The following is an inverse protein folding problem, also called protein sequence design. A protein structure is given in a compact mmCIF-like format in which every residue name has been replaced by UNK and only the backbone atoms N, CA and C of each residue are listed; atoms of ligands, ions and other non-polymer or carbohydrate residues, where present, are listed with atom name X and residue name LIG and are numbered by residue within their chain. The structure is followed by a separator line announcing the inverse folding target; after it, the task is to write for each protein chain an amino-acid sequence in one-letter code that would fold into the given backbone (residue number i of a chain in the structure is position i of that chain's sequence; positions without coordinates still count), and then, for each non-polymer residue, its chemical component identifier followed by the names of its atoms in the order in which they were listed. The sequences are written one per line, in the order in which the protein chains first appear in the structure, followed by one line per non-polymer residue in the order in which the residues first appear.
data_IF_552971291359
#
_entry.id   IF_552971291359
#
_cell.length_a   1.000
_cell.length_b   1.000
_cell.length_c   1.000
_cell.angle_alpha   90.00
_cell.angle_beta   90.00
_cell.angle_gamma   90.00
#
_symmetry.space_group_name_H-M   'P 1'
#
loop_
_entity.id
_entity.type
_entity.pdbx_description
1 polymer ?
#
# COMPACT_ATOMS: atom_id res chain seq x y z
N UNK A 1 -7.87 -19.86 -4.36
CA UNK A 1 -7.75 -18.27 -4.17
C UNK A 1 -7.68 -17.95 -5.36
N UNK A 2 -8.85 -17.01 -5.81
CA UNK A 2 -9.00 -15.67 -6.81
C UNK A 2 -8.28 -14.20 -6.32
N UNK A 3 -7.27 -13.66 -6.96
CA UNK A 3 -7.99 -12.10 -6.88
C UNK A 3 -8.48 -11.80 -7.93
N UNK A 4 -9.59 -10.75 -7.52
CA UNK A 4 -9.90 -9.66 -8.38
C UNK A 4 -9.29 -8.51 -8.74
N UNK A 5 -9.18 -8.07 -9.68
CA UNK A 5 -8.62 -6.82 -10.91
C UNK A 5 -8.70 -6.45 -11.67
N UNK A 6 -8.43 -5.21 -12.53
CA UNK A 6 -8.60 -4.66 -13.62
C UNK A 6 -7.66 -4.29 -14.31
N UNK A 7 -7.91 -3.95 -15.63
CA UNK A 7 -6.70 -3.81 -16.35
C UNK A 7 -7.00 -2.90 -17.57
N UNK A 8 -6.57 -1.42 -17.65
CA UNK A 8 -6.82 -0.53 -18.51
C UNK A 8 -5.57 -0.09 -19.50
N UNK A 9 -5.63 0.57 -20.19
CA UNK A 9 -4.65 1.14 -20.91
C UNK A 9 -4.12 0.15 -21.82
N UNK A 10 -2.81 0.99 -22.80
CA UNK A 10 -1.75 0.33 -23.37
C UNK A 10 -0.37 0.86 -23.45
N UNK A 11 0.93 0.11 -23.35
CA UNK A 11 2.30 0.21 -23.28
C UNK A 11 2.65 -0.31 -21.85
N UNK A 12 3.55 0.38 -21.76
CA UNK A 12 4.53 -0.39 -21.05
C UNK A 12 3.50 -0.81 -19.31
N UNK A 13 3.97 -1.78 -18.78
CA UNK A 13 3.11 -2.47 -17.93
C UNK A 13 3.35 -1.57 -16.39
N UNK A 14 2.45 -1.23 -15.72
CA UNK A 14 2.49 -0.74 -14.33
C UNK A 14 1.25 -1.98 -13.19
N UNK A 15 1.88 -1.96 -11.71
CA UNK A 15 0.98 -2.86 -11.55
C UNK A 15 0.58 -1.79 -10.30
N UNK A 16 -0.46 -1.55 -9.84
CA UNK A 16 -1.05 -1.17 -8.68
C UNK A 16 -1.26 -2.03 -7.33
N UNK A 17 -0.43 -1.81 -5.76
CA UNK A 17 -0.52 -2.64 -5.04
C UNK A 17 -1.06 -1.57 -3.93
N UNK A 18 -2.36 -2.30 -3.29
CA UNK A 18 -2.97 -1.13 -2.24
C UNK A 18 -2.07 -1.27 -0.88
N UNK A 19 -2.58 -0.13 -0.11
CA UNK A 19 -2.69 -0.81 1.92
C UNK A 19 -3.38 -1.83 2.17
N UNK A 20 -3.24 -1.97 3.64
CA UNK A 20 -3.68 -2.71 4.35
C UNK A 20 -5.25 -2.34 4.36
N UNK A 21 -6.10 -2.88 4.96
CA UNK A 21 -7.61 -2.45 4.85
C UNK A 21 -7.83 -1.11 3.47
N UNK A 22 -7.41 -1.62 2.53
CA UNK A 22 -7.71 -0.29 1.65
C UNK A 22 -7.98 -1.28 -0.03
N UNK A 23 -8.47 -1.08 -1.25
CA UNK A 23 -8.71 -2.18 -2.21
C UNK A 23 -8.16 -1.23 -3.14
N UNK A 24 -7.67 -2.07 -4.54
CA UNK A 24 -7.39 -1.47 -5.71
C UNK A 24 -7.75 -0.09 -6.06
N UNK A 25 -8.84 0.57 -5.47
CA UNK A 25 -8.85 1.71 -5.70
C UNK A 25 -8.52 2.56 -5.50
N UNK A 26 -7.82 2.58 -3.99
CA UNK A 26 -7.02 3.51 -3.09
C UNK A 26 -5.55 3.76 -3.55
N UNK A 27 -5.19 3.29 -4.72
CA UNK A 27 -3.66 3.30 -5.06
C UNK A 27 -3.59 4.69 -5.33
N UNK A 28 -4.36 5.06 -6.45
CA UNK A 28 -4.04 6.13 -6.89
C UNK A 28 -5.99 6.79 -7.22
N UNK A 29 -6.54 6.80 -6.46
CA UNK A 29 -7.90 7.19 -5.21
C UNK A 29 -8.71 7.25 -7.15
N UNK A 30 -8.83 5.94 -7.94
CA UNK A 30 -9.70 5.91 -9.15
C UNK A 30 -9.38 7.07 -10.24
N UNK A 31 -8.47 7.65 -9.92
CA UNK A 31 -7.59 8.20 -11.14
C UNK A 31 -7.07 7.07 -12.60
N UNK A 32 -7.45 8.28 -14.06
CA UNK A 32 -7.36 7.40 -14.99
C UNK A 32 -5.92 8.21 -15.60
N UNK A 33 -4.96 8.90 -15.01
CA UNK A 33 -4.14 9.98 -15.49
C UNK A 33 -3.16 8.38 -15.81
N UNK A 34 -2.75 7.72 -15.61
CA UNK A 34 -1.46 6.94 -16.00
C UNK A 34 -2.12 6.08 -17.18
N UNK A 35 -2.97 5.72 -17.21
CA UNK A 35 -3.78 4.79 -18.37
C UNK A 35 -3.59 6.17 -19.86
N UNK A 36 -4.50 7.26 -19.84
CA UNK A 36 -4.13 8.32 -20.67
C UNK A 36 -2.87 8.77 -20.91
N UNK A 37 -1.86 8.34 -20.32
CA UNK A 37 -0.29 8.57 -20.72
C UNK A 37 0.65 7.43 -20.91
N UNK A 38 -0.36 6.83 -21.63
CA UNK A 38 0.22 5.67 -22.16
C UNK A 38 0.47 4.09 -21.62
N UNK A 39 -0.12 4.36 -20.66
CA UNK A 39 0.31 2.85 -19.39
C UNK A 39 -0.19 2.13 -19.38
N UNK A 40 -0.13 1.07 -19.60
CA UNK A 40 -1.04 -0.63 -19.06
C UNK A 40 -1.20 -0.45 -17.82
N UNK A 41 -2.13 -0.34 -17.31
CA UNK A 41 -2.83 -0.31 -15.48
C UNK A 41 -2.99 -1.43 -15.07
N UNK A 42 -2.46 -2.33 -14.44
CA UNK A 42 -3.01 -3.39 -13.59
C UNK A 42 -3.32 -3.09 -11.98
N UNK A 43 -4.90 -3.22 -11.97
CA UNK A 43 -4.62 -2.76 -10.34
C UNK A 43 -5.56 -4.24 -10.07
N UNK A 44 -5.15 -4.94 -8.98
CA UNK A 44 -5.84 -6.03 -7.95
C UNK A 44 -5.73 -5.86 -6.47
N UNK A 45 -6.97 -6.24 -6.45
CA UNK A 45 -6.78 -6.37 -4.51
C UNK A 45 -6.34 -7.88 -3.79
N UNK A 46 -5.46 -7.74 -3.41
CA UNK A 46 -4.34 -8.64 -2.56
C UNK A 46 -5.61 -9.72 -1.82
N UNK A 47 -5.14 -10.83 -1.75
CA UNK A 47 -5.84 -12.12 -0.75
C UNK A 47 -6.83 -11.43 0.48
N UNK A 48 -8.03 -11.82 0.12
CA UNK A 48 -8.89 -11.52 1.39
C UNK A 48 -9.49 -9.90 1.21
N UNK A 49 -9.07 -9.45 0.39
CA UNK A 49 -9.17 -7.99 0.28
C UNK A 49 -10.45 -7.64 -1.12
N UNK A 50 -11.07 -6.35 -0.45
CA UNK A 50 -12.05 -6.00 -2.22
C UNK A 50 -12.94 -6.95 -2.06
N UNK A 51 -12.33 -7.35 -3.44
CA UNK A 51 -13.53 -8.88 -4.35
C UNK A 51 -12.64 -9.90 -4.43
N UNK A 52 -11.33 -9.89 -3.74
CA UNK A 52 -10.43 -10.98 -3.90
C UNK A 52 -11.27 -12.03 -2.82
N UNK A 53 -10.86 -13.12 -3.16
CA UNK A 53 -11.17 -14.57 -2.05
C UNK A 53 -10.03 -14.48 -0.76
N UNK A 54 -10.42 -14.68 0.50
CA UNK A 54 -9.35 -15.34 1.39
C UNK A 54 -9.08 -16.41 0.67
N UNK A 55 -7.48 -16.35 1.49
CA UNK A 55 -7.31 -17.44 1.46
C UNK A 55 -7.82 -18.95 2.55
N UNK A 56 -7.40 -20.29 2.27
CA UNK A 56 -8.34 -21.38 3.12
C UNK A 56 -7.05 -21.24 4.25
N UNK A 57 -6.42 -20.56 4.59
CA UNK A 57 -5.23 -20.90 5.44
C UNK A 57 -5.55 -19.10 6.34
N UNK A 58 -6.28 -18.96 7.43
CA UNK A 58 -5.91 -17.80 7.95
C UNK A 58 -4.82 -16.94 8.22
N UNK A 59 -3.90 -17.28 8.51
CA UNK A 59 -2.34 -16.93 8.71
C UNK A 59 -1.90 -16.82 7.54
N UNK A 60 -2.09 -16.90 6.28
CA UNK A 60 -1.48 -16.98 4.97
C UNK A 60 -1.52 -15.80 4.44
N UNK A 61 -1.54 -14.59 4.39
CA UNK A 61 -1.33 -13.14 4.74
C UNK A 61 0.26 -12.25 4.95
N UNK A 62 1.11 -13.18 5.14
CA UNK A 62 2.54 -13.06 5.53
C UNK A 62 3.23 -12.32 4.02
N UNK A 63 4.10 -11.52 3.89
CA UNK A 63 4.48 -10.60 2.69
C UNK A 63 5.34 -11.66 1.62
N UNK A 64 5.32 -13.17 2.28
CA UNK A 64 5.94 -14.05 1.08
C UNK A 64 4.77 -14.42 0.58
N UNK A 65 3.72 -14.90 0.76
CA UNK A 65 2.25 -14.72 0.29
C UNK A 65 2.05 -13.82 -0.62
N UNK A 66 2.15 -12.21 0.01
CA UNK A 66 1.34 -11.28 -1.30
C UNK A 66 2.65 -10.56 -2.20
N UNK A 67 3.67 -11.41 -1.81
CA UNK A 67 5.14 -11.51 -3.02
C UNK A 67 4.35 -12.10 -4.21
N UNK A 68 4.28 -13.63 -3.52
CA UNK A 68 3.93 -14.61 -4.67
C UNK A 68 2.48 -14.66 -5.19
N UNK A 69 1.62 -13.63 -4.40
CA UNK A 69 0.24 -13.07 -5.65
C UNK A 69 0.85 -12.18 -6.72
N UNK A 70 1.79 -11.44 -6.42
CA UNK A 70 2.40 -10.03 -7.09
C UNK A 70 2.97 -10.89 -8.35
N UNK A 71 3.69 -11.86 -7.89
CA UNK A 71 4.21 -12.74 -8.84
C UNK A 71 3.50 -13.27 -10.34
N UNK A 72 2.49 -14.15 -9.36
CA UNK A 72 1.37 -14.99 -10.08
C UNK A 72 0.27 -14.10 -11.14
N UNK A 73 0.49 -12.52 -10.49
CA UNK A 73 -0.29 -11.52 -11.40
C UNK A 73 0.65 -11.09 -12.43
N UNK A 74 1.56 -10.89 -12.39
CA UNK A 74 2.95 -10.37 -13.48
C UNK A 74 3.13 -11.53 -14.63
N UNK A 75 2.56 -13.65 -14.24
CA UNK A 75 2.77 -14.19 -14.88
C UNK A 75 1.89 -14.45 -15.86
N UNK A 76 0.20 -14.22 -15.19
CA UNK A 76 -1.02 -14.49 -15.65
C UNK A 76 -1.33 -13.46 -16.52
N UNK A 77 -0.80 -12.45 -16.17
CA UNK A 77 -0.99 -10.94 -17.74
C UNK A 77 0.17 -11.17 -18.31
N UNK A 78 0.83 -11.95 -18.38
CA UNK A 78 2.51 -12.33 -19.51
C UNK A 78 3.20 -10.65 -19.54
N UNK A 79 3.10 -10.36 -17.94
CA UNK A 79 4.12 -8.64 -18.00
C UNK A 79 5.59 -9.78 -17.36
N UNK A 80 6.69 -9.53 -17.98
CA UNK A 80 8.00 -9.97 -17.89
C UNK A 80 8.72 -8.82 -16.97
N UNK A 81 8.53 -7.25 -17.34
CA UNK A 81 8.70 -6.58 -16.18
C UNK A 81 7.79 -5.30 -15.92
N UNK A 82 7.80 -4.46 -15.11
CA UNK A 82 6.48 -3.53 -15.07
C UNK A 82 7.24 -2.54 -14.15
N UNK A 83 6.31 -1.11 -13.66
CA UNK A 83 6.58 -0.60 -12.78
C UNK A 83 5.35 -1.05 -11.65
N UNK A 84 6.08 -1.04 -10.17
CA UNK A 84 5.40 -1.13 -8.98
C UNK A 84 5.00 0.11 -8.40
N UNK A 85 3.89 0.51 -8.25
CA UNK A 85 3.15 1.42 -7.74
C UNK A 85 2.40 0.90 -6.32
N UNK A 86 2.67 1.19 -5.41
CA UNK A 86 2.15 0.35 -3.87
C UNK A 86 2.25 1.23 -3.12
N UNK A 87 0.98 1.30 -1.98
CA UNK A 87 0.47 2.00 -0.95
C UNK A 87 0.87 1.10 0.28
N UNK A 88 1.69 1.54 0.98
CA UNK A 88 1.69 1.47 2.44
C UNK A 88 1.99 -0.44 2.46
N UNK A 89 1.56 -1.13 2.82
CA UNK A 89 1.62 -2.61 2.46
C UNK A 89 2.05 -2.72 0.99
N UNK A 90 1.54 -2.14 0.44
CA UNK A 90 1.91 -2.24 -1.04
C UNK A 90 2.90 -2.16 -1.83
N UNK A 91 3.68 -0.91 -0.89
CA UNK A 91 4.87 -0.44 -0.75
C UNK A 91 6.37 -1.67 -1.05
N UNK A 92 5.75 -2.25 0.33
CA UNK A 92 6.61 -3.12 0.91
C UNK A 92 6.79 -4.26 -0.03
N UNK A 93 5.89 -4.83 0.00
CA UNK A 93 5.17 -5.74 -0.99
C UNK A 93 5.85 -5.76 -2.50
N UNK A 94 5.98 -4.24 -3.28
CA UNK A 94 6.94 -3.79 -4.21
C UNK A 94 8.28 -4.34 -3.87
N UNK A 95 8.67 -3.57 -3.14
CA UNK A 95 10.39 -3.52 -2.03
C UNK A 95 10.51 -5.17 -1.89
N UNK A 96 10.13 -6.13 -1.34
CA UNK A 96 9.92 -7.50 -1.29
C UNK A 96 10.11 -7.75 -2.50
N UNK A 97 9.75 -7.52 -3.91
CA UNK A 97 9.74 -8.30 -4.79
C UNK A 97 10.72 -7.66 -5.70
N UNK A 98 11.04 -6.29 -5.51
CA UNK A 98 12.48 -5.89 -5.92
C UNK A 98 13.63 -6.42 -5.20
N UNK A 99 13.48 -7.08 -4.12
CA UNK A 99 14.69 -7.79 -3.38
C UNK A 99 14.70 -8.94 -4.19
N UNK A 100 13.96 -9.88 -4.29
CA UNK A 100 13.93 -11.16 -5.09
C UNK A 100 14.15 -11.23 -6.09
N UNK A 101 13.41 -10.40 -7.33
CA UNK A 101 13.80 -10.50 -8.25
C UNK A 101 14.01 -8.88 -8.85
N UNK A 102 14.58 -8.33 -8.93
CA UNK A 102 15.11 -6.98 -9.41
C UNK A 102 14.65 -6.96 -11.23
N UNK A 103 14.87 -8.08 -11.84
CA UNK A 103 14.66 -8.61 -13.04
C UNK A 103 12.99 -7.71 -13.40
N UNK A 104 12.01 -8.35 -13.28
CA UNK A 104 11.36 -8.12 -12.69
C UNK A 104 10.71 -6.28 -12.62
N UNK A 105 11.34 -5.91 -12.28
CA UNK A 105 10.82 -4.44 -11.74
C UNK A 105 11.64 -3.58 -12.59
N UNK A 106 10.74 -2.32 -13.12
CA UNK A 106 11.58 -1.21 -14.02
C UNK A 106 11.69 -0.05 -12.97
N UNK A 107 10.85 0.34 -12.08
CA UNK A 107 10.87 1.06 -11.24
C UNK A 107 9.88 0.91 -10.18
N UNK A 108 10.17 1.28 -8.91
CA UNK A 108 9.35 1.54 -7.80
C UNK A 108 8.67 3.25 -7.84
N UNK A 109 7.56 3.10 -7.22
CA UNK A 109 6.64 3.92 -6.64
C UNK A 109 6.39 3.61 -4.95
N UNK A 110 6.96 4.07 -4.50
CA UNK A 110 6.70 4.04 -2.54
C UNK A 110 5.43 5.16 -2.50
N UNK A 111 4.38 4.63 -2.37
CA UNK A 111 3.32 5.86 -1.22
C UNK A 111 2.99 5.56 0.15
N UNK A 112 3.78 6.67 1.08
CA UNK A 112 3.31 5.86 2.43
C UNK A 112 3.93 5.12 2.92
N UNK A 113 5.25 5.10 2.82
CA UNK A 113 6.00 3.59 3.59
C UNK A 113 5.67 3.38 5.36
N UNK A 114 5.43 2.60 5.78
CA UNK A 114 4.64 2.53 6.78
C UNK A 114 6.15 1.55 7.78
N UNK A 115 6.83 0.98 7.32
CA UNK A 115 8.10 0.15 7.90
C UNK A 115 9.45 1.49 8.58
N UNK A 116 9.55 1.44 9.66
CA UNK A 116 10.97 1.89 9.95
C UNK A 116 12.19 1.50 10.37
N UNK A 117 12.23 0.11 9.56
CA UNK A 117 13.45 -0.70 9.62
C UNK A 117 13.79 -1.50 11.07
N UNK A 118 12.29 -1.44 11.46
CA UNK A 118 12.16 -2.52 12.70
C UNK A 118 11.20 -3.35 12.68
N UNK A 119 11.13 -4.39 13.02
CA UNK A 119 9.80 -4.98 13.39
C UNK A 119 9.01 -4.44 14.60
N UNK A 120 7.44 -4.51 14.08
CA UNK A 120 6.71 -3.61 15.47
C UNK A 120 6.96 -4.01 16.48
N UNK A 121 6.90 -3.13 17.56
CA UNK A 121 6.55 -3.59 18.92
C UNK A 121 5.83 -4.40 19.31
N UNK A 122 5.56 -4.30 20.78
CA UNK A 122 4.13 -5.20 21.50
C UNK A 122 3.16 -4.12 21.65
N UNK A 123 2.77 -2.82 21.87
CA UNK A 123 2.28 -1.56 21.74
C UNK A 123 1.90 -1.49 20.64
N UNK A 124 2.18 -1.60 19.26
CA UNK A 124 1.95 -1.31 17.75
C UNK A 124 1.40 -3.01 17.25
N UNK A 125 2.01 -3.90 17.58
CA UNK A 125 0.59 -5.06 17.32
C UNK A 125 -0.55 -5.33 18.27
N UNK A 126 -0.42 -4.76 19.91
CA UNK A 126 -1.79 -4.76 20.48
C UNK A 126 -2.94 -3.90 19.83
N UNK A 127 -2.29 -2.49 19.27
CA UNK A 127 -3.08 -1.75 18.37
C UNK A 127 -3.38 -2.11 17.44
N UNK A 128 -2.83 -3.24 16.71
CA UNK A 128 -3.29 -4.08 15.51
C UNK A 128 -4.12 -4.89 15.72
N UNK A 129 -4.00 -5.40 16.97
CA UNK A 129 -5.13 -7.03 17.45
C UNK A 129 -6.18 -6.29 17.75
N UNK A 130 -6.41 -5.08 18.71
CA UNK A 130 -7.18 -4.73 18.59
C UNK A 130 -8.35 -3.48 17.92
N UNK A 131 -7.92 -3.49 16.36
CA UNK A 131 -8.56 -2.96 15.24
C UNK A 131 -8.74 -4.32 14.66
N UNK A 132 -8.00 -4.98 14.59
CA UNK A 132 -8.67 -6.42 14.14
C UNK A 132 -10.07 -6.81 14.61
N UNK A 133 -10.12 -7.06 15.90
CA UNK A 133 -10.68 -7.39 17.20
C UNK A 133 -12.12 -6.69 16.73
N UNK A 134 -12.17 -5.43 16.70
CA UNK A 134 -12.79 -4.27 16.63
C UNK A 134 -13.91 -4.59 15.13
N UNK A 135 -12.93 -5.15 14.75
CA UNK A 135 -13.89 -5.33 13.15
C UNK A 135 -14.35 -6.34 12.76
N UNK A 136 -13.79 -7.31 13.62
CA UNK A 136 -14.34 -8.98 14.06
C UNK A 136 -15.53 -8.69 14.88
N UNK A 137 -15.53 -8.04 15.65
CA UNK A 137 -16.91 -8.07 16.44
C UNK A 137 -17.86 -7.39 16.10
N UNK A 138 -17.59 -5.94 15.83
CA UNK A 138 -18.59 -4.91 15.64
C UNK A 138 -18.52 -4.44 13.89
N UNK A 139 -17.91 -5.17 12.87
CA UNK A 139 -17.44 -4.64 11.43
C UNK A 139 -17.39 -3.38 11.53
N UNK A 140 -17.56 -2.40 10.70
CA UNK A 140 -16.68 -0.90 10.38
C UNK A 140 -16.80 -0.28 11.54
N UNK A 141 -17.73 -0.28 12.28
CA UNK A 141 -18.33 0.54 13.72
C UNK A 141 -17.23 0.24 14.89
N UNK A 142 -17.28 -1.52 14.76
CA UNK A 142 -16.38 -1.59 16.21
C UNK A 142 -15.01 -1.37 15.20
N UNK A 143 -14.35 -1.56 14.65
CA UNK A 143 -13.08 -0.97 14.36
C UNK A 143 -12.99 0.52 14.37
N UNK A 144 -13.65 1.41 13.66
CA UNK A 144 -13.97 2.83 14.28
C UNK A 144 -13.74 3.22 15.86
N UNK A 145 -14.67 2.22 16.43
CA UNK A 145 -14.38 2.67 17.89
C UNK A 145 -13.67 2.33 18.65
N UNK A 146 -12.52 1.12 18.18
CA UNK A 146 -11.34 1.17 18.39
C UNK A 146 -9.85 2.17 18.06
N UNK A 147 -10.23 2.84 16.72
CA UNK A 147 -9.42 3.15 15.76
C UNK A 147 -9.05 4.75 16.20
N UNK A 148 -10.87 5.28 16.81
CA UNK A 148 -11.17 6.58 17.57
C UNK A 148 -10.26 6.93 18.72
N UNK A 149 -9.62 6.38 19.30
CA UNK A 149 -8.74 7.38 20.48
C UNK A 149 -7.37 7.66 19.81
N UNK A 150 -6.99 7.26 19.48
CA UNK A 150 -5.38 7.47 18.56
C UNK A 150 -5.72 8.58 17.41
N UNK A 151 -6.82 9.32 17.02
CA UNK A 151 -7.28 10.47 16.01
C UNK A 151 -7.36 11.28 16.56
N UNK A 152 -6.53 12.17 16.25
CA UNK A 152 -6.56 14.20 16.08
C UNK A 152 -7.86 14.55 16.40
N UNK A 153 -8.72 14.83 17.46
CA UNK A 153 -9.73 15.02 17.25
C UNK A 153 -10.22 16.66 16.10
N UNK A 154 -9.08 17.06 15.65
CA UNK A 154 -9.17 18.25 14.56
C UNK A 154 -9.42 17.27 12.76
N UNK A 155 -9.32 15.91 12.53
CA UNK A 155 -9.32 15.12 11.67
C UNK A 155 -10.21 13.62 11.27
N UNK A 156 -10.99 14.31 12.96
CA UNK A 156 -11.73 12.95 13.12
C UNK A 156 -12.73 12.15 12.35
N UNK A 157 -13.12 13.41 12.09
CA UNK A 157 -14.81 13.11 11.30
C UNK A 157 -14.04 13.01 9.63
N UNK A 158 -13.39 13.72 9.45
CA UNK A 158 -12.89 13.15 8.00
C UNK A 158 -12.18 12.10 7.82
N UNK A 159 -11.12 11.45 8.95
CA UNK A 159 -11.02 10.33 8.92
C UNK A 159 -11.91 9.06 9.38
N UNK A 160 -12.84 9.12 10.30
CA UNK A 160 -13.91 8.13 10.20
C UNK A 160 -14.99 7.71 8.95
N UNK A 161 -14.91 8.88 8.19
CA UNK A 161 -15.98 9.20 7.00
C UNK A 161 -15.08 8.35 6.06
N UNK A 162 -13.68 8.54 5.36
CA UNK A 162 -12.61 7.98 4.58
C UNK A 162 -13.25 6.60 4.86
N UNK A 163 -12.35 6.37 6.53
CA UNK A 163 -12.08 4.68 6.68
C UNK A 163 -13.64 4.09 6.51
N UNK A 164 -14.75 4.40 7.03
CA UNK A 164 -15.79 3.85 6.68
C UNK A 164 -16.51 3.42 4.86
N UNK A 165 -15.52 4.51 4.18
CA UNK A 165 -16.21 4.45 2.59
C UNK A 165 -15.15 3.31 2.19
N UNK A 166 -13.66 3.01 3.05
CA UNK A 166 -12.85 2.12 2.69
C UNK A 166 -12.60 0.87 3.11
N UNK A 167 -13.16 0.48 4.00
CA UNK A 167 -13.63 -0.62 4.24
C UNK A 167 -14.82 -1.22 3.75
N UNK A 168 -15.88 -0.56 3.77
CA UNK A 168 -17.00 -1.11 2.97
C UNK A 168 -16.70 -1.32 2.13
N UNK A 169 -16.06 -1.67 0.83
CA UNK A 169 -15.68 -1.96 -0.21
C UNK A 169 -14.95 -3.44 -0.06
N UNK A 170 -15.16 -3.98 0.77
CA UNK A 170 -14.51 -5.30 1.23
C UNK A 170 -16.00 -6.51 1.34
N UNK A 171 -15.52 -7.14 0.84
CA UNK A 171 -16.62 -8.42 0.65
C UNK A 171 -16.34 -8.90 1.69
N UNK A 172 -15.32 -9.48 2.49
CA UNK A 172 -15.05 -10.72 3.52
C UNK A 172 -14.22 -9.56 4.49
N UNK A 173 -14.97 -8.74 5.55
CA UNK A 173 -14.10 -8.25 6.41
C UNK A 173 -13.21 -8.99 7.52
N UNK A 174 -13.67 -10.49 7.50
CA UNK A 174 -13.06 -11.25 8.56
C UNK A 174 -11.76 -11.46 7.97
N UNK A 175 -11.39 -11.51 6.95
CA UNK A 175 -10.55 -11.93 5.97
C UNK A 175 -9.45 -10.72 5.87
N UNK A 176 -10.40 -9.45 6.06
CA UNK A 176 -9.45 -8.11 6.41
C UNK A 176 -8.54 -8.43 7.49
N UNK A 177 -9.78 -8.71 8.24
CA UNK A 177 -8.93 -8.83 10.37
C UNK A 177 -7.96 -9.87 10.31
N UNK A 178 -8.26 -10.77 9.55
CA UNK A 178 -6.69 -11.59 9.12
C UNK A 178 -5.59 -11.38 9.44
N UNK A 179 -5.95 -10.57 7.95
CA UNK A 179 -4.59 -9.85 7.15
C UNK A 179 -4.23 -8.85 8.42
N UNK A 180 -4.67 -8.27 8.91
CA UNK A 180 -4.21 -7.41 10.12
C UNK A 180 -3.90 -7.64 11.16
N UNK A 181 -4.23 -9.36 11.83
CA UNK A 181 -3.35 -9.95 12.38
C UNK A 181 -1.81 -10.61 12.13
N UNK A 182 -1.89 -10.42 10.77
CA UNK A 182 -0.58 -11.20 9.98
C UNK A 182 0.27 -10.27 9.59
N UNK A 183 0.16 -9.62 8.77
CA UNK A 183 0.81 -8.35 7.99
C UNK A 183 1.70 -8.08 9.17
N UNK A 184 1.35 -6.90 10.26
CA UNK A 184 2.34 -6.12 11.01
C UNK A 184 3.20 -7.19 11.66
N UNK A 185 3.33 -8.20 11.78
CA UNK A 185 3.99 -9.58 12.30
C UNK A 185 5.04 -9.83 10.82
N UNK A 186 4.66 -10.00 10.05
CA UNK A 186 5.65 -10.26 8.27
C UNK A 186 6.71 -9.70 8.39
N UNK A 187 7.83 -8.89 8.27
CA UNK A 187 8.73 -8.04 7.64
C UNK A 187 8.66 -8.82 6.20
N UNK A 188 8.89 -7.58 5.35
CA UNK A 188 9.07 -7.75 4.25
C UNK A 188 10.25 -8.07 3.68
N UNK A 189 11.27 -7.07 4.58
CA UNK A 189 12.59 -7.45 3.83
C UNK A 189 13.23 -6.81 5.60
N UNK A 190 14.41 -7.27 5.79
CA UNK A 190 15.24 -6.96 7.56
C UNK A 190 15.64 -6.29 7.14
N UNK A 191 15.35 -4.87 7.64
CA UNK A 191 16.06 -3.51 8.07
C UNK A 191 16.43 -2.55 6.89
N UNK A 192 16.57 -1.30 7.05
CA UNK A 192 16.79 -0.53 6.04
C UNK A 192 17.94 -0.55 5.27
N UNK A 193 18.52 -1.20 5.36
CA UNK A 193 20.07 -1.21 4.82
C UNK A 193 20.00 -2.15 3.69
N UNK A 194 18.75 -3.14 3.74
CA UNK A 194 18.00 -3.99 2.36
C UNK A 194 17.89 -3.13 1.17
N UNK A 195 17.49 -1.98 1.33
CA UNK A 195 17.17 -0.98 0.63
C UNK A 195 18.49 -0.28 -0.05
N UNK A 196 19.63 -0.25 0.26
CA UNK A 196 20.76 0.10 -0.25
C UNK A 196 21.14 -0.85 -1.64
N UNK A 197 20.67 -1.97 -1.24
CA UNK A 197 21.19 -2.99 -2.65
C UNK A 197 20.23 -2.42 -4.17
N UNK A 198 18.88 -2.28 -3.67
CA UNK A 198 18.13 -1.38 -4.86
C UNK A 198 18.28 -0.47 -6.23
N UNK A 199 19.28 -0.74 -7.00
CA UNK A 199 19.66 0.45 -7.91
C UNK A 199 18.34 0.71 -9.37
N UNK A 200 17.40 0.84 -8.71
CA UNK A 200 15.83 0.47 -9.39
C UNK A 200 15.73 2.24 -9.54
N UNK A 201 15.18 2.47 -10.57
CA UNK A 201 14.62 4.19 -10.63
C UNK A 201 13.44 4.03 -9.04
N UNK A 202 13.84 5.00 -8.03
CA UNK A 202 12.68 5.25 -7.45
C UNK A 202 11.58 6.39 -6.85
N UNK A 203 10.47 6.66 -7.07
CA UNK A 203 9.56 7.43 -6.54
C UNK A 203 9.48 7.31 -5.04
N UNK A 204 9.77 8.08 -4.06
CA UNK A 204 9.29 7.90 -2.42
C UNK A 204 8.21 8.88 -1.99
N UNK A 205 7.07 8.73 -1.77
CA UNK A 205 6.30 9.63 -1.77
C UNK A 205 5.73 9.70 0.05
N UNK A 206 5.95 10.90 0.53
CA UNK A 206 6.01 11.25 1.91
C UNK A 206 4.52 12.42 2.21
N UNK A 207 4.36 12.28 3.22
CA UNK A 207 3.36 13.09 3.24
C UNK A 207 3.18 14.71 5.11
N UNK A 208 2.87 15.50 5.04
CA UNK A 208 2.98 16.02 6.49
C UNK A 208 1.74 15.75 7.00
N UNK A 209 0.82 14.90 6.32
CA UNK A 209 -0.35 14.78 6.95
C UNK A 209 -0.79 14.13 7.85
N UNK A 210 -1.38 15.15 9.03
CA UNK A 210 -1.74 14.60 10.73
C UNK A 210 -3.10 13.99 10.80
N UNK A 211 -3.69 13.77 9.34
CA UNK A 211 -4.92 12.52 9.69
C UNK A 211 -4.23 11.35 9.44
N UNK A 212 -2.45 11.05 8.91
CA UNK A 212 -2.37 9.96 8.72
C UNK A 212 -1.20 9.27 9.91
N UNK A 213 -1.14 9.16 10.98
CA UNK A 213 -0.23 9.51 12.17
C UNK A 213 0.29 7.69 12.01
N UNK A 214 -0.17 6.69 11.13
CA UNK A 214 0.59 5.72 10.65
C UNK A 214 1.27 5.37 10.11
N UNK A 215 1.68 6.84 9.12
CA UNK A 215 2.71 6.98 7.99
C UNK A 215 3.41 8.29 8.67
N UNK A 216 4.16 8.42 9.04
CA UNK A 216 4.71 9.37 9.37
C UNK A 216 6.06 9.89 8.27
N UNK A 217 6.12 10.91 8.31
CA UNK A 217 6.77 11.54 7.09
C UNK A 217 8.63 11.12 7.20
N UNK A 218 9.29 10.98 8.17
CA UNK A 218 10.29 10.81 8.56
C UNK A 218 10.90 9.33 8.46
N UNK A 219 10.13 8.49 7.97
CA UNK A 219 10.00 6.85 7.29
C UNK A 219 10.27 6.82 6.05
N UNK A 220 8.84 8.16 5.10
CA UNK A 220 9.38 7.60 3.89
C UNK A 220 10.72 8.80 3.46
N UNK A 221 11.40 9.76 4.32
CA UNK A 221 12.63 10.30 4.22
C UNK A 221 14.15 9.26 4.55
N UNK A 222 13.28 8.23 5.56
CA UNK A 222 14.72 7.33 5.77
C UNK A 222 14.31 6.57 5.12
N UNK A 223 13.04 5.74 4.01
CA UNK A 223 13.36 5.05 2.69
C UNK A 223 13.29 5.83 1.44
N UNK A 224 14.06 6.93 1.54
CA UNK A 224 14.40 7.64 0.15
C UNK A 224 16.55 8.27 0.19
N UNK A 225 16.79 7.91 1.64
CA UNK A 225 17.80 8.20 2.03
C UNK A 225 18.41 6.55 1.80
N UNK A 226 17.60 5.52 2.24
CA UNK A 226 18.45 4.23 1.59
C UNK A 226 18.75 3.49 0.39
N UNK A 227 17.64 4.63 -0.49
CA UNK A 227 17.15 3.59 -1.74
C UNK A 227 18.70 4.81 -3.11
N UNK A 228 19.09 4.35 -3.51
CA UNK A 228 20.47 4.85 -4.16
C UNK A 228 19.77 5.84 -5.25
N UNK A 229 18.76 5.55 -5.84
CA UNK A 229 18.00 6.47 -6.67
C UNK A 229 16.92 6.56 -6.94
N UNK A 230 16.45 7.23 -5.40
CA UNK A 230 15.13 7.90 -5.05
C UNK A 230 15.57 9.24 -5.20
N UNK A 231 14.35 9.69 -5.51
CA UNK A 231 13.83 10.97 -5.26
C UNK A 231 12.46 10.95 -4.32
N UNK A 232 12.13 11.69 -3.21
CA UNK A 232 11.45 12.10 -2.30
C UNK A 232 10.28 13.42 -2.75
N UNK A 233 9.11 12.95 -3.01
CA UNK A 233 7.97 13.73 -3.01
C UNK A 233 7.36 13.87 -1.91
N UNK A 234 7.10 15.09 -1.20
CA UNK A 234 6.61 15.71 -0.21
C UNK A 234 5.18 16.65 -0.69
N UNK A 235 4.14 17.16 -0.52
CA UNK A 235 3.11 18.15 -0.67
C UNK A 235 3.73 19.46 -0.31
N UNK A 236 3.05 20.51 -0.49
CA UNK A 236 3.24 22.03 -0.05
C UNK A 236 2.87 21.91 1.74
N UNK A 237 3.40 22.28 2.60
CA UNK A 237 3.01 22.59 3.91
C UNK A 237 1.28 23.34 3.91
N UNK A 238 0.54 22.38 4.74
CA UNK A 238 -0.49 23.33 4.92
C UNK A 238 -1.71 22.64 3.83
N UNK A 239 -1.68 21.89 2.75
CA UNK A 239 -2.44 20.96 2.43
C UNK A 239 -2.83 20.36 3.34
N UNK A 240 -4.13 19.77 2.92
CA UNK A 240 -5.30 19.47 3.25
C UNK A 240 -5.14 17.76 4.19
N UNK A 241 -5.96 17.48 4.85
CA UNK A 241 -5.60 16.24 5.62
C UNK A 241 -6.05 15.10 4.05
N UNK A 242 -4.76 14.69 3.73
CA UNK A 242 -5.09 13.39 2.16
C UNK A 242 -4.25 14.00 1.53
N UNK A 243 -2.93 14.87 1.39
CA UNK A 243 -2.63 15.87 0.38
C UNK A 243 -2.58 14.99 -0.74
N UNK A 244 -2.12 13.46 -1.16
CA UNK A 244 -1.92 12.38 -2.33
C UNK A 244 -3.09 12.48 -2.59
N UNK A 245 -4.10 12.72 -2.62
CA UNK A 245 -5.63 12.83 -3.33
C UNK A 245 -5.93 12.18 -4.96
N UNK A 246 -5.74 11.28 -5.72
CA UNK A 246 -5.79 10.91 -7.11
C UNK A 246 -5.07 11.80 -7.99
N UNK A 247 -5.63 12.70 -8.62
CA UNK A 247 -4.98 13.14 -9.59
C UNK A 247 -3.73 13.60 -9.39
N UNK A 248 -3.45 14.11 -8.45
CA UNK A 248 -2.01 15.07 -7.89
C UNK A 248 -0.70 13.61 -7.73
N UNK A 249 -1.37 12.81 -7.21
CA UNK A 249 -0.08 11.69 -6.73
C UNK A 249 -0.35 11.12 -8.32
N UNK A 250 -1.07 10.98 -9.12
CA UNK A 250 -1.00 10.43 -10.10
C UNK A 250 -0.32 11.12 -11.93
N UNK A 251 -0.22 12.67 -11.53
CA UNK A 251 0.67 13.48 -11.84
C UNK A 251 2.09 13.32 -11.95
N UNK A 252 2.32 13.16 -10.39
CA UNK A 252 3.39 13.35 -9.85
C UNK A 252 4.31 12.04 -10.24
N UNK A 253 3.67 10.85 -10.24
CA UNK A 253 3.83 9.88 -11.37
C UNK A 253 4.34 9.47 -12.71
N UNK A 254 3.26 10.73 -13.33
CA UNK A 254 3.56 10.45 -14.41
C UNK A 254 4.71 11.44 -14.56
N UNK A 255 4.93 12.37 -14.25
CA UNK A 255 6.03 12.91 -13.98
C UNK A 255 7.79 11.98 -13.97
N UNK A 256 7.42 11.58 -13.15
CA UNK A 256 8.56 10.59 -12.59
C UNK A 256 9.20 9.38 -13.85
N UNK A 257 7.78 9.15 -14.68
CA UNK A 257 8.10 7.79 -15.07
C UNK A 257 8.18 7.81 -16.89
N UNK A 258 8.29 9.77 -17.04
CA UNK A 258 8.40 10.09 -17.97
C UNK A 258 9.84 10.69 -18.50
N UNK A 259 10.55 11.04 -17.36
CA UNK A 259 11.92 11.15 -16.69
C UNK A 259 13.36 9.84 -17.20
#
# INVERSE_FOLDING_TARGET
MSLAGEEAGEGPAVVLLHGLTATRRYVVHGSRSLERSGRRVIAYDARGHGESTPPEDPDAYAYEDLTADLRAVLDDRGVERAVLIGGSMGAHTAVALALEQPERVEALVLVTPGYPGHPSDADDLAAWDSLAAGLRLGGVDGFLDAYRPTLDAKYRETVETFTRQRLGRHRDIQAVADAMTVVPRSPAFDGLDALDGIELPSLVVGSHDGADPGHPLRVAESWAEHLPRAELAVEDEGESPLAWQGAQLSRRIAAFLDD
#
